data_IF_462383027104
#
_entry.id   IF_462383027104
#
_cell.length_a   1.000
_cell.length_b   1.000
_cell.length_c   1.000
_cell.angle_alpha   90.00
_cell.angle_beta   90.00
_cell.angle_gamma   90.00
#
_symmetry.space_group_name_H-M   'P 1'
#
loop_
_entity.id
_entity.type
_entity.pdbx_description
1 polymer ?
#
# COMPACT_ATOMS: atom_id res chain seq x y z
N UNK A 1 25.20 -6.04 3.66
CA UNK A 1 25.41 -7.21 3.78
C UNK A 1 24.38 -8.09 3.03
N UNK A 2 24.85 -8.62 1.50
CA UNK A 2 23.75 -9.12 0.48
C UNK A 2 23.52 -10.68 1.03
N UNK A 3 22.76 -10.96 1.82
CA UNK A 3 22.00 -11.99 1.91
C UNK A 3 22.06 -12.96 1.20
N UNK A 4 22.69 -13.95 0.74
CA UNK A 4 22.58 -15.05 -0.08
C UNK A 4 21.29 -15.98 0.05
N UNK A 5 19.88 -15.47 -0.98
CA UNK A 5 18.80 -15.75 -0.43
C UNK A 5 18.70 -17.01 -0.37
N UNK A 6 19.71 -18.09 -0.77
CA UNK A 6 19.56 -19.86 -0.50
C UNK A 6 19.87 -20.01 0.90
N UNK A 7 19.83 -19.11 1.94
CA UNK A 7 19.89 -19.32 3.51
C UNK A 7 18.97 -18.90 4.19
N UNK A 8 17.57 -18.38 3.38
CA UNK A 8 16.26 -17.71 3.82
C UNK A 8 15.53 -18.59 3.84
N UNK A 9 14.89 -19.10 5.06
CA UNK A 9 13.69 -20.63 4.81
C UNK A 9 12.85 -19.83 3.95
N UNK A 10 12.24 -18.26 4.85
CA UNK A 10 11.06 -17.59 4.44
C UNK A 10 11.80 -16.15 4.33
N UNK A 11 10.80 -15.38 2.85
CA UNK A 11 11.15 -14.36 2.35
C UNK A 11 10.17 -13.72 1.51
N UNK A 12 10.00 -12.28 1.31
CA UNK A 12 9.17 -11.76 -0.02
C UNK A 12 9.86 -11.26 -1.05
N UNK A 13 9.84 -12.25 -2.20
CA UNK A 13 10.65 -11.71 -3.42
C UNK A 13 9.88 -10.45 -4.18
N UNK A 14 10.51 -9.18 -4.02
CA UNK A 14 9.77 -8.24 -5.15
C UNK A 14 10.53 -7.97 -5.92
N UNK A 15 9.06 -8.05 -7.14
CA UNK A 15 9.90 -7.65 -8.44
C UNK A 15 9.73 -6.08 -9.04
N UNK A 16 11.22 -5.41 -8.96
CA UNK A 16 10.99 -4.01 -9.14
C UNK A 16 10.89 -3.86 -10.75
N UNK A 17 10.80 -4.57 -12.04
CA UNK A 17 10.20 -4.98 -13.19
C UNK A 17 8.64 -5.18 -13.23
N UNK A 18 8.29 -5.72 -12.64
CA UNK A 18 6.50 -5.67 -12.16
C UNK A 18 6.26 -4.13 -11.39
N UNK A 19 6.82 -3.66 -10.90
CA UNK A 19 6.46 -2.10 -10.49
C UNK A 19 6.46 -1.38 -11.58
N UNK A 20 7.84 -1.13 -12.12
CA UNK A 20 7.74 -0.41 -13.26
C UNK A 20 7.20 -0.70 -14.59
N UNK A 21 6.46 -1.56 -14.67
CA UNK A 21 5.23 -2.04 -15.97
C UNK A 21 3.93 -1.31 -15.54
N UNK A 22 3.44 -1.54 -13.63
CA UNK A 22 2.37 -1.01 -13.71
C UNK A 22 2.55 0.69 -13.10
N UNK A 23 3.39 1.08 -13.06
CA UNK A 23 3.92 2.43 -13.09
C UNK A 23 3.64 3.25 -14.74
N UNK A 24 3.61 2.65 -15.29
CA UNK A 24 3.41 2.51 -16.74
C UNK A 24 2.20 2.55 -17.52
N UNK A 25 1.78 1.56 -16.89
CA UNK A 25 0.25 1.27 -17.07
C UNK A 25 -0.24 2.13 -16.52
N UNK A 26 -0.39 2.73 -14.91
CA UNK A 26 -1.08 4.36 -14.89
C UNK A 26 -0.58 4.91 -15.81
N UNK A 27 0.67 5.30 -16.23
CA UNK A 27 0.60 6.66 -16.93
C UNK A 27 -0.10 6.87 -17.91
N UNK A 28 -0.40 5.38 -18.84
CA UNK A 28 -1.27 5.39 -19.66
C UNK A 28 -2.77 6.11 -19.79
N UNK A 29 -3.45 6.52 -18.62
CA UNK A 29 -4.63 6.69 -17.78
C UNK A 29 -4.61 8.18 -18.15
N UNK A 30 -3.46 8.94 -18.05
CA UNK A 30 -3.14 10.26 -17.45
C UNK A 30 -2.94 11.13 -18.85
N UNK A 31 -3.39 12.48 -18.79
CA UNK A 31 -2.92 13.43 -19.55
C UNK A 31 -1.42 13.56 -19.34
N UNK A 32 -1.00 14.00 -20.75
CA UNK A 32 0.63 14.23 -20.51
C UNK A 32 0.84 15.12 -19.64
N UNK A 33 0.53 16.09 -18.81
CA UNK A 33 1.22 17.15 -17.95
C UNK A 33 0.05 16.38 -16.59
N UNK A 34 -0.05 15.43 -16.49
CA UNK A 34 -0.81 15.11 -15.19
C UNK A 34 0.16 14.28 -14.50
N UNK A 35 0.85 14.56 -13.17
CA UNK A 35 1.37 13.94 -12.77
C UNK A 35 1.41 13.12 -11.87
N UNK A 36 2.16 12.20 -10.85
CA UNK A 36 2.25 11.13 -10.51
C UNK A 36 2.96 11.01 -8.80
N UNK A 37 2.02 11.35 -7.85
CA UNK A 37 2.69 11.32 -6.40
C UNK A 37 2.84 9.42 -5.68
N UNK A 38 3.60 8.86 -5.81
CA UNK A 38 3.62 7.80 -5.63
C UNK A 38 3.57 7.06 -4.05
N UNK A 39 2.21 6.41 -3.70
CA UNK A 39 1.82 6.09 -2.52
C UNK A 39 2.89 5.10 -2.26
N UNK A 40 3.94 5.23 -1.33
CA UNK A 40 4.75 4.44 -0.33
C UNK A 40 4.28 4.46 0.97
N UNK A 41 3.72 4.93 2.01
CA UNK A 41 3.22 4.51 2.94
C UNK A 41 3.02 2.88 3.52
N UNK A 42 2.78 2.50 4.96
CA UNK A 42 3.17 1.33 4.90
C UNK A 42 4.15 0.12 4.97
N UNK A 43 5.18 0.88 5.14
CA UNK A 43 6.30 -0.22 3.97
C UNK A 43 6.64 -0.26 2.79
N UNK A 44 5.98 0.72 2.25
CA UNK A 44 5.49 0.65 0.26
C UNK A 44 4.66 -0.72 0.47
N UNK A 45 3.45 -0.41 1.00
CA UNK A 45 2.09 -1.74 1.07
C UNK A 45 2.84 -2.95 1.41
N UNK A 46 3.85 -2.71 2.22
CA UNK A 46 4.88 -4.45 2.66
C UNK A 46 5.93 -4.67 1.78
N UNK A 47 6.40 -3.72 0.82
CA UNK A 47 7.11 -4.29 -0.15
C UNK A 47 8.75 -3.92 0.03
N UNK A 48 8.77 -2.92 0.90
CA UNK A 48 9.94 -2.34 1.44
C UNK A 48 10.63 -0.85 1.02
N UNK A 49 10.10 0.24 1.75
CA UNK A 49 9.83 1.58 1.29
C UNK A 49 10.89 2.05 0.96
N UNK A 50 12.29 1.96 0.80
CA UNK A 50 13.64 2.37 0.62
C UNK A 50 13.53 1.86 -1.05
N UNK A 51 13.77 1.00 -1.18
CA UNK A 51 13.95 -0.06 -2.55
C UNK A 51 13.25 0.56 -3.17
N UNK A 52 11.68 0.25 -2.85
CA UNK A 52 10.55 0.96 -4.27
C UNK A 52 10.80 2.22 -4.29
N UNK A 53 10.33 2.96 -3.51
CA UNK A 53 10.58 4.95 -3.65
C UNK A 53 11.96 4.76 -4.29
N UNK A 54 13.24 4.44 -4.11
CA UNK A 54 14.58 4.12 -5.48
C UNK A 54 14.53 3.83 -6.95
N UNK A 55 13.35 2.61 -6.73
CA UNK A 55 13.21 2.64 -8.04
C UNK A 55 11.71 3.16 -8.92
N UNK A 56 11.22 3.58 -8.27
CA UNK A 56 10.29 4.45 -8.44
C UNK A 56 10.96 5.77 -9.07
N UNK A 57 11.73 6.62 -8.21
CA UNK A 57 12.34 7.58 -8.74
C UNK A 57 13.06 7.53 -9.68
N UNK A 58 13.99 6.36 -9.94
CA UNK A 58 14.54 6.04 -11.11
C UNK A 58 13.67 5.70 -12.44
N UNK A 59 12.76 6.07 -11.72
CA UNK A 59 11.11 6.10 -13.44
C UNK A 59 10.85 7.30 -13.44
N UNK A 60 11.60 7.99 -13.01
CA UNK A 60 11.24 9.49 -12.96
C UNK A 60 10.11 10.25 -11.72
N UNK A 61 9.65 9.19 -11.03
CA UNK A 61 8.71 9.82 -9.84
C UNK A 61 9.19 10.97 -9.09
N UNK A 62 8.72 12.12 -9.16
CA UNK A 62 9.57 13.39 -8.28
C UNK A 62 8.71 13.41 -6.80
N UNK A 63 7.42 12.97 -6.80
CA UNK A 63 6.72 12.78 -5.69
C UNK A 63 6.40 11.49 -5.12
N UNK A 64 6.30 11.31 -3.51
CA UNK A 64 6.36 10.53 -3.15
C UNK A 64 5.25 10.96 -1.89
N UNK A 65 4.12 10.34 -1.34
CA UNK A 65 3.46 10.43 0.05
C UNK A 65 3.48 9.02 0.65
N UNK A 66 3.79 9.41 1.85
CA UNK A 66 3.52 8.60 3.11
C UNK A 66 2.45 9.11 4.29
N UNK A 67 2.41 8.11 4.96
CA UNK A 67 1.47 8.52 6.09
C UNK A 67 1.63 8.67 7.30
N UNK A 68 3.28 8.56 7.79
CA UNK A 68 3.65 9.15 9.23
C UNK A 68 4.41 9.92 8.73
N UNK A 69 4.95 10.64 10.10
CA UNK A 69 6.60 11.43 9.90
C UNK A 69 7.82 10.41 9.51
N UNK A 70 7.43 9.45 10.33
CA UNK A 70 8.71 8.74 10.67
C UNK A 70 9.15 7.97 8.89
N UNK A 71 8.03 7.77 8.62
CA UNK A 71 8.16 6.94 7.17
C UNK A 71 9.07 7.77 6.30
N UNK A 72 8.31 9.25 6.02
CA UNK A 72 9.21 10.67 5.81
C UNK A 72 10.40 10.46 6.18
N UNK A 73 11.09 10.35 7.45
CA UNK A 73 12.70 10.62 7.55
C UNK A 73 13.22 9.53 7.24
N UNK A 74 12.78 8.62 7.16
CA UNK A 74 13.23 7.06 6.81
C UNK A 74 13.83 7.20 5.45
N UNK A 75 12.88 7.99 4.08
CA UNK A 75 12.90 8.17 3.13
C UNK A 75 14.40 8.96 2.56
N UNK A 76 14.55 9.99 3.63
CA UNK A 76 15.26 10.87 3.59
C UNK A 76 16.95 10.43 3.96
N UNK A 77 16.63 9.98 4.60
CA UNK A 77 17.73 9.05 5.68
C UNK A 77 18.60 8.09 4.71
N UNK A 78 17.74 7.19 3.77
CA UNK A 78 17.64 6.75 2.65
C UNK A 78 18.50 7.68 1.57
N UNK A 79 17.84 8.82 1.05
CA UNK A 79 18.96 9.66 0.73
C UNK A 79 17.77 10.09 -0.52
N UNK A 80 16.71 9.95 -0.34
CA UNK A 80 15.72 10.70 -1.19
C UNK A 80 15.66 12.01 -1.08
N UNK A 81 15.79 12.74 -2.13
CA UNK A 81 15.92 14.01 -2.42
C UNK A 81 14.64 14.59 -2.83
N UNK A 82 13.90 13.49 -3.62
CA UNK A 82 12.40 14.41 -3.93
C UNK A 82 11.10 14.63 -3.12
N UNK A 83 9.82 15.48 -3.85
CA UNK A 83 9.44 15.83 -3.01
C UNK A 83 8.15 14.44 -1.92
N UNK A 84 8.28 15.05 -0.43
CA UNK A 84 7.57 13.62 0.11
C UNK A 84 7.02 14.47 1.12
N UNK A 85 5.08 14.39 1.29
CA UNK A 85 4.31 14.57 1.28
C UNK A 85 3.76 13.71 2.49
N UNK A 86 3.45 14.02 3.82
CA UNK A 86 3.05 13.55 4.87
C UNK A 86 1.31 13.45 4.68
N UNK A 87 0.71 12.23 4.63
CA UNK A 87 -1.04 12.19 4.37
C UNK A 87 -1.95 12.09 5.34
N UNK A 88 -0.70 11.77 6.86
CA UNK A 88 -1.88 11.96 8.43
C UNK A 88 -1.73 12.60 8.84
N UNK A 89 -2.52 12.87 9.92
CA UNK A 89 -2.29 14.00 11.14
C UNK A 89 -1.35 14.23 11.60
N UNK A 90 -0.79 15.29 12.03
CA UNK A 90 0.01 15.82 12.56
C UNK A 90 0.11 16.46 13.97
N UNK A 91 1.40 15.86 14.91
CA UNK A 91 1.16 16.53 16.09
C UNK A 91 2.31 17.76 16.47
N UNK A 92 1.86 18.72 17.56
CA UNK A 92 2.76 20.25 17.76
C UNK A 92 4.10 19.57 17.52
N UNK A 93 4.59 18.82 18.36
CA UNK A 93 6.15 17.91 18.58
C UNK A 93 6.30 17.61 17.25
N UNK A 94 5.96 16.95 16.17
CA UNK A 94 6.32 16.45 15.00
C UNK A 94 7.16 17.88 14.08
N UNK A 95 6.40 19.00 13.90
CA UNK A 95 6.53 20.19 13.56
C UNK A 95 8.25 20.35 13.56
N UNK A 96 8.81 20.79 14.46
CA UNK A 96 10.26 20.27 14.28
C UNK A 96 11.08 19.86 13.53
N UNK A 97 10.58 18.27 13.41
CA UNK A 97 11.55 17.01 12.61
C UNK A 97 11.30 17.15 11.20
N UNK A 98 9.55 17.70 11.01
CA UNK A 98 8.88 17.57 9.63
C UNK A 98 10.21 19.21 8.92
N UNK A 99 10.05 19.83 9.26
CA UNK A 99 10.42 21.15 9.33
C UNK A 99 12.04 20.81 8.61
N UNK A 100 13.14 20.35 9.56
CA UNK A 100 14.25 19.88 9.70
C UNK A 100 14.53 19.01 7.96
N UNK A 101 13.47 17.87 7.72
CA UNK A 101 13.81 17.00 7.24
C UNK A 101 13.14 17.17 5.82
N UNK A 102 12.37 18.77 5.27
CA UNK A 102 11.58 19.34 4.72
C UNK A 102 10.54 18.16 4.02
N UNK A 103 10.00 18.14 4.83
CA UNK A 103 8.99 17.16 4.10
C UNK A 103 7.47 17.95 4.00
N UNK A 104 6.61 17.76 3.28
CA UNK A 104 5.44 18.57 3.10
C UNK A 104 4.66 18.15 3.67
N UNK A 105 3.62 19.05 4.98
CA UNK A 105 2.48 18.02 5.09
C UNK A 105 1.40 18.54 4.36
N UNK A 106 0.52 17.07 4.76
CA UNK A 106 -1.13 17.87 4.73
C UNK A 106 -1.71 18.12 5.28
N UNK A 107 -2.21 19.44 5.57
CA UNK A 107 -2.95 20.37 6.32
C UNK A 107 -4.49 20.28 6.80
N UNK A 108 -4.97 19.40 7.88
CA UNK A 108 -6.46 19.32 7.83
C UNK A 108 -7.22 19.87 8.43
N UNK A 109 -6.70 21.02 9.63
CA UNK A 109 -6.90 21.18 10.33
C UNK A 109 -6.65 22.72 11.17
N UNK A 110 -7.07 23.31 11.77
CA UNK A 110 -6.45 25.02 11.58
C UNK A 110 -5.72 25.44 12.88
N UNK A 111 -5.42 24.30 13.68
CA UNK A 111 -4.60 24.19 15.26
C UNK A 111 -2.97 23.89 14.44
N UNK A 112 -3.24 22.56 13.64
CA UNK A 112 -1.71 22.28 13.16
C UNK A 112 -1.13 23.45 12.11
N UNK A 113 -2.49 24.41 11.10
CA UNK A 113 -2.07 25.50 10.35
C UNK A 113 -1.23 26.54 11.01
N UNK A 114 -1.85 26.58 12.35
CA UNK A 114 -1.36 27.95 12.73
C UNK A 114 0.09 27.59 13.28
N UNK A 115 0.46 26.57 14.21
CA UNK A 115 1.54 25.87 14.49
C UNK A 115 2.68 25.97 13.26
N UNK A 116 2.25 26.11 11.97
CA UNK A 116 3.40 25.08 10.81
C UNK A 116 3.56 26.97 10.54
N UNK A 117 2.94 28.11 10.89
CA UNK A 117 3.09 29.12 10.22
C UNK A 117 3.52 29.86 11.69
N UNK A 118 3.65 29.69 12.58
CA UNK A 118 4.67 29.71 13.80
C UNK A 118 6.26 29.06 13.21
N UNK A 119 6.36 27.97 13.13
CA UNK A 119 7.68 27.59 12.62
C UNK A 119 8.01 27.90 11.23
N UNK A 120 7.35 28.24 10.60
CA UNK A 120 7.72 28.62 9.09
C UNK A 120 8.31 30.40 9.31
N UNK A 121 7.94 31.00 10.39
CA UNK A 121 8.51 32.51 10.26
C UNK A 121 9.78 32.33 10.75
N UNK A 122 10.83 31.26 11.04
CA UNK A 122 12.19 30.98 11.33
C UNK A 122 12.69 30.52 9.79
N UNK A 123 11.92 30.03 9.11
CA UNK A 123 12.65 29.46 7.86
C UNK A 123 12.59 30.50 6.77
N UNK A 124 13.49 30.06 5.83
CA UNK A 124 14.49 31.57 5.21
C UNK A 124 13.81 31.60 3.53
N UNK A 125 12.86 30.68 3.55
CA UNK A 125 11.72 30.47 2.01
C UNK A 125 10.10 30.07 2.68
N UNK A 126 9.45 30.28 2.02
CA UNK A 126 8.27 30.03 1.52
C UNK A 126 8.28 28.22 2.27
N UNK A 127 7.74 27.75 3.36
CA UNK A 127 7.74 26.43 3.51
C UNK A 127 5.76 25.87 2.59
N UNK A 128 6.25 24.84 1.61
CA UNK A 128 5.34 24.31 1.38
C UNK A 128 4.46 23.31 1.94
N UNK A 129 2.98 23.32 1.53
CA UNK A 129 1.92 22.72 2.13
C UNK A 129 1.18 22.25 1.33
N UNK A 130 0.37 20.74 1.56
CA UNK A 130 -0.69 20.92 0.79
C UNK A 130 -2.41 21.21 1.91
N UNK A 131 -3.21 21.95 1.48
CA UNK A 131 -4.70 21.56 1.97
C UNK A 131 -5.52 20.46 1.59
N UNK A 132 -6.02 19.99 2.91
CA UNK A 132 -7.05 18.76 2.73
C UNK A 132 -8.54 19.15 2.98
N UNK A 133 -9.66 18.93 2.12
CA UNK A 133 -11.17 19.10 2.07
C UNK A 133 -11.66 17.86 2.16
N UNK A 134 -12.35 18.22 3.50
CA UNK A 134 -13.10 17.27 3.95
C UNK A 134 -14.74 16.82 2.76
N UNK A 135 -14.81 16.16 1.95
CA UNK A 135 -15.65 16.48 0.73
C UNK A 135 -16.99 15.02 1.30
N UNK A 136 -16.18 14.12 2.02
CA UNK A 136 -17.39 12.84 2.12
C UNK A 136 -17.17 11.55 2.80
N UNK A 137 -15.29 11.82 3.09
CA UNK A 137 -14.65 10.37 3.63
C UNK A 137 -15.27 10.73 4.80
N UNK A 138 -15.26 11.48 6.14
CA UNK A 138 -15.61 11.60 7.40
C UNK A 138 -14.47 11.35 8.37
N UNK A 139 -12.76 11.53 7.88
CA UNK A 139 -11.75 11.56 8.61
C UNK A 139 -10.82 12.53 8.84
N UNK A 140 -10.35 13.05 7.69
CA UNK A 140 -9.21 14.38 7.80
C UNK A 140 -10.09 15.63 6.98
N UNK A 141 -9.49 16.65 7.25
CA UNK A 141 -9.68 17.84 6.57
C UNK A 141 -10.52 18.81 6.67
N UNK A 142 -10.33 20.01 6.34
CA UNK A 142 -11.28 21.62 6.25
C UNK A 142 -12.69 20.83 5.86
N UNK A 143 -13.93 21.33 6.42
CA UNK A 143 -14.85 21.90 5.49
C UNK A 143 -14.72 22.77 4.75
N UNK A 144 -15.74 22.57 3.97
CA UNK A 144 -15.61 23.84 2.63
C UNK A 144 -15.74 25.05 3.33
N UNK A 145 -16.72 25.40 4.65
CA UNK A 145 -16.67 26.37 5.44
C UNK A 145 -15.47 27.05 6.19
N UNK A 146 -14.96 26.10 6.41
CA UNK A 146 -13.65 26.54 7.75
C UNK A 146 -12.41 27.09 6.16
N UNK A 147 -12.37 26.45 5.07
CA UNK A 147 -11.29 26.84 4.42
C UNK A 147 -11.74 28.33 3.84
N UNK A 148 -12.58 28.78 3.55
CA UNK A 148 -12.96 30.02 2.89
C UNK A 148 -12.04 31.16 3.32
N UNK A 149 -12.28 31.53 4.87
CA UNK A 149 -12.12 32.97 5.56
C UNK A 149 -10.00 32.39 5.79
N UNK A 150 -9.67 30.95 5.84
CA UNK A 150 -8.59 30.51 5.71
C UNK A 150 -7.65 31.27 4.74
N UNK A 151 -8.35 31.30 3.18
CA UNK A 151 -7.63 31.95 2.12
C UNK A 151 -7.45 33.35 2.22
N UNK A 152 -8.42 33.99 3.27
CA UNK A 152 -8.21 35.69 3.20
C UNK A 152 -7.86 35.89 4.02
N UNK A 153 -7.14 35.34 5.33
CA UNK A 153 -6.35 35.61 6.37
C UNK A 153 -5.38 35.11 6.43
N UNK A 154 -4.90 33.83 6.01
CA UNK A 154 -3.79 32.96 6.30
C UNK A 154 -2.59 33.28 5.44
N UNK A 155 -3.01 32.63 3.79
CA UNK A 155 -2.45 31.88 3.08
C UNK A 155 -1.72 33.10 1.84
N UNK A 156 -2.53 34.35 2.24
CA UNK A 156 -2.24 35.44 0.60
C UNK A 156 -0.44 36.23 1.13
N UNK A 157 -0.28 35.96 2.40
CA UNK A 157 0.72 36.80 3.18
C UNK A 157 1.81 36.12 4.12
N UNK A 158 1.29 35.11 4.42
CA UNK A 158 1.82 33.98 5.28
C UNK A 158 3.44 33.34 4.94
N UNK A 159 4.06 32.90 5.49
CA UNK A 159 5.49 32.29 5.30
C UNK A 159 5.25 30.97 4.90
N UNK A 160 4.15 30.43 4.59
CA UNK A 160 3.49 29.34 4.25
C UNK A 160 3.13 29.30 2.83
N UNK A 161 3.41 28.41 2.15
CA UNK A 161 3.25 28.34 0.46
C UNK A 161 2.25 27.20 0.50
N UNK A 162 1.21 27.07 0.46
CA UNK A 162 -0.65 26.56 -0.08
C UNK A 162 0.44 25.81 -1.62
N UNK A 163 0.75 25.05 -2.18
CA UNK A 163 1.49 24.27 -3.52
C UNK A 163 0.38 23.24 -3.65
N UNK A 164 -0.85 23.04 -2.72
CA UNK A 164 -1.65 21.43 -3.11
C UNK A 164 -2.92 21.75 -2.50
N UNK A 165 -4.03 21.50 -2.87
CA UNK A 165 -4.73 21.25 -2.63
C UNK A 165 -5.70 19.72 -2.77
N UNK A 166 -6.05 18.93 -1.98
CA UNK A 166 -6.50 17.67 -2.30
C UNK A 166 -8.03 17.25 -1.47
N UNK A 167 -8.33 16.18 -2.31
CA UNK A 167 -9.47 15.49 -1.37
C UNK A 167 -9.25 14.40 -1.05
N UNK A 168 -9.93 13.07 -0.34
CA UNK A 168 -9.91 11.72 -0.50
C UNK A 168 -11.71 10.60 -1.04
N UNK A 169 -11.36 10.34 -2.34
CA UNK A 169 -12.60 9.75 -2.75
C UNK A 169 -12.83 8.63 -1.70
N UNK A 170 -14.19 8.72 -1.47
CA UNK A 170 -14.67 7.49 -0.08
C UNK A 170 -14.78 6.62 -1.54
N UNK A 171 -15.27 6.11 -2.02
CA UNK A 171 -16.06 5.09 -2.52
C UNK A 171 -15.84 5.05 -4.75
N UNK A 172 -14.70 5.22 -4.92
CA UNK A 172 -14.66 5.59 -6.38
C UNK A 172 -13.81 3.88 -6.81
N UNK A 173 -14.01 2.67 -6.27
CA UNK A 173 -14.31 1.12 -6.21
C UNK A 173 -15.68 0.86 -6.14
N UNK A 174 -16.35 1.61 -5.55
CA UNK A 174 -18.06 0.82 -5.35
C UNK A 174 -18.91 0.70 -6.62
N UNK A 175 -20.02 -0.01 -6.71
CA UNK A 175 -20.75 -0.34 -7.87
C UNK A 175 -20.79 1.15 -8.15
N UNK A 176 -21.72 2.67 -7.85
CA UNK A 176 -22.59 3.16 -7.63
C UNK A 176 -21.57 4.72 -7.71
N UNK A 177 -21.32 5.59 -8.71
CA UNK A 177 -20.85 6.90 -8.29
C UNK A 177 -20.90 7.79 -8.19
N UNK A 178 -22.37 7.99 -7.37
CA UNK A 178 -23.08 9.09 -6.68
C UNK A 178 -22.35 9.59 -5.59
N UNK A 179 -21.51 8.91 -4.94
CA UNK A 179 -20.89 9.31 -4.05
C UNK A 179 -19.76 10.13 -3.90
N UNK A 180 -19.10 9.33 -5.33
CA UNK A 180 -17.83 10.14 -5.76
C UNK A 180 -18.07 11.30 -6.54
N UNK A 181 -19.51 11.41 -7.15
CA UNK A 181 -19.56 12.64 -7.83
C UNK A 181 -20.08 13.51 -6.92
N UNK A 182 -20.86 13.69 -5.91
CA UNK A 182 -21.13 14.44 -4.87
C UNK A 182 -19.87 14.75 -4.18
N UNK A 183 -18.79 14.14 -3.95
CA UNK A 183 -17.29 14.97 -3.37
C UNK A 183 -16.74 15.66 -4.63
N UNK A 184 -16.88 15.03 -5.31
CA UNK A 184 -15.76 16.00 -6.87
C UNK A 184 -16.95 17.35 -6.57
N UNK A 185 -17.70 17.33 -6.70
CA UNK A 185 -19.12 18.65 -6.97
C UNK A 185 -18.74 19.57 -5.93
N UNK A 186 -18.25 19.23 -4.62
CA UNK A 186 -17.81 19.94 -3.43
C UNK A 186 -16.82 19.93 -3.33
N UNK A 187 -15.83 19.25 -4.31
CA UNK A 187 -14.33 19.76 -4.13
C UNK A 187 -14.02 21.02 -5.74
N UNK A 188 -14.80 21.02 -6.37
CA UNK A 188 -14.80 21.70 -7.15
C UNK A 188 -15.37 23.00 -7.13
N UNK A 189 -16.39 22.62 -6.30
CA UNK A 189 -16.60 24.49 -5.53
C UNK A 189 -15.86 25.13 -4.76
N UNK A 190 -15.40 24.80 -3.96
CA UNK A 190 -13.78 25.27 -3.06
C UNK A 190 -12.97 25.51 -4.11
N UNK A 191 -12.38 24.51 -5.08
CA UNK A 191 -11.34 24.77 -5.88
C UNK A 191 -11.87 26.33 -6.47
N UNK A 192 -13.12 26.21 -7.46
CA UNK A 192 -13.68 27.68 -7.82
C UNK A 192 -13.22 28.78 -7.18
N UNK A 193 -14.09 28.62 -5.59
CA UNK A 193 -13.67 29.59 -5.04
C UNK A 193 -12.40 30.08 -4.66
N UNK A 194 -11.62 29.34 -4.47
CA UNK A 194 -9.61 29.60 -4.84
C UNK A 194 -9.24 30.53 -5.45
N UNK A 195 -9.79 30.02 -6.96
CA UNK A 195 -9.67 30.44 -8.22
C UNK A 195 -10.24 32.01 -8.63
N UNK A 196 -11.48 32.38 -8.15
CA UNK A 196 -11.96 33.52 -7.89
C UNK A 196 -11.20 34.44 -7.39
N UNK A 197 -10.33 34.47 -5.96
CA UNK A 197 -9.57 34.81 -5.80
C UNK A 197 -7.88 35.18 -6.26
N UNK A 198 -8.21 34.59 -7.16
CA UNK A 198 -6.95 34.93 -8.36
C UNK A 198 -5.69 33.80 -7.42
N UNK A 199 -6.09 32.82 -6.86
CA UNK A 199 -5.21 32.15 -6.28
C UNK A 199 -5.04 30.78 -7.41
N UNK A 200 -3.75 30.71 -8.06
CA UNK A 200 -3.16 29.21 -8.64
C UNK A 200 -2.56 28.36 -7.93
N UNK A 201 -3.02 27.04 -7.94
CA UNK A 201 -2.25 26.23 -6.94
C UNK A 201 -1.67 24.97 -8.09
N UNK A 202 -0.26 24.63 -7.94
CA UNK A 202 0.85 23.64 -8.54
C UNK A 202 -0.14 22.35 -8.58
N UNK A 203 -0.79 22.36 -7.51
CA UNK A 203 -1.10 20.38 -7.49
C UNK A 203 -2.23 20.37 -7.03
N UNK A 204 -3.04 19.70 -7.66
CA UNK A 204 -4.89 19.79 -7.56
C UNK A 204 -4.85 18.09 -7.89
N UNK A 205 -5.47 17.54 -6.48
CA UNK A 205 -5.50 15.96 -6.51
C UNK A 205 -6.31 15.55 -5.53
N UNK A 206 -7.32 14.50 -6.41
CA UNK A 206 -8.06 13.82 -5.71
C UNK A 206 -7.88 12.50 -5.85
N UNK A 207 -7.95 12.00 -7.12
CA UNK A 207 -7.32 10.77 -7.61
C UNK A 207 -7.11 9.51 -6.87
N UNK A 208 -7.42 8.13 -6.40
CA UNK A 208 -6.96 7.37 -6.01
C UNK A 208 -6.82 6.26 -7.33
N UNK A 209 -6.59 4.87 -6.94
CA UNK A 209 -6.19 4.05 -7.58
C UNK A 209 -7.44 3.50 -8.49
N UNK A 210 -8.51 3.75 -7.65
CA UNK A 210 -9.92 3.13 -8.58
C UNK A 210 -10.07 4.45 -9.57
N UNK A 211 -10.45 5.73 -9.16
CA UNK A 211 -10.44 6.72 -9.41
C UNK A 211 -9.68 7.03 -11.11
N UNK A 212 -8.36 7.13 -11.00
CA UNK A 212 -7.61 7.28 -12.13
C UNK A 212 -8.14 6.11 -13.43
N UNK A 213 -8.62 4.88 -13.18
CA UNK A 213 -9.33 4.23 -14.07
C UNK A 213 -10.57 5.24 -14.56
N UNK A 214 -11.24 5.00 -13.30
CA UNK A 214 -12.92 5.16 -13.54
C UNK A 214 -12.95 6.56 -13.72
N UNK A 215 -12.83 7.75 -13.31
CA UNK A 215 -13.02 9.02 -13.20
C UNK A 215 -12.06 9.89 -13.66
N UNK A 216 -11.82 10.12 -15.08
CA UNK A 216 -10.66 10.86 -15.52
C UNK A 216 -10.98 12.38 -15.30
N UNK A 217 -11.84 12.77 -15.00
CA UNK A 217 -12.23 14.42 -14.56
C UNK A 217 -11.63 14.35 -13.40
N UNK A 218 -11.22 13.43 -12.22
CA UNK A 218 -10.56 13.76 -10.72
C UNK A 218 -8.77 13.26 -11.17
N UNK A 219 -8.94 13.43 -12.52
CA UNK A 219 -6.91 13.66 -12.51
C UNK A 219 -6.68 15.20 -11.73
N UNK A 220 -7.28 16.06 -12.48
CA UNK A 220 -6.20 17.43 -12.24
C UNK A 220 -5.08 17.43 -13.13
N UNK A 221 -4.39 17.87 -12.32
CA UNK A 221 -2.85 18.13 -12.47
C UNK A 221 -1.90 16.61 -11.44
N UNK A 222 -2.04 16.16 -10.26
CA UNK A 222 -1.65 14.75 -9.87
C UNK A 222 -2.69 13.99 -9.48
N UNK A 223 -1.85 12.56 -9.34
CA UNK A 223 -2.90 11.77 -9.03
C UNK A 223 -2.34 10.85 -8.58
N UNK A 224 -2.37 9.88 -7.65
CA UNK A 224 -2.19 9.44 -6.37
C UNK A 224 -2.48 7.50 -6.42
N UNK A 225 -1.91 7.06 -6.89
CA UNK A 225 -1.64 5.42 -7.18
C UNK A 225 -0.87 5.03 -6.09
N UNK A 226 -1.56 4.30 -5.47
CA UNK A 226 -1.17 3.42 -3.99
C UNK A 226 -1.15 1.37 -4.79
N UNK A 227 -2.07 1.00 -4.57
CA UNK A 227 -2.34 -0.73 -4.71
C UNK A 227 -1.71 -0.75 -6.46
N UNK A 228 -2.53 -0.10 -7.22
CA UNK A 228 -2.19 -0.13 -8.48
C UNK A 228 -0.70 -0.12 -8.84
N UNK A 229 0.55 0.53 -7.89
CA UNK A 229 1.40 0.32 -8.59
C UNK A 229 2.42 -1.16 -7.84
N UNK A 230 1.61 -1.75 -6.88
CA UNK A 230 1.84 -3.07 -6.28
C UNK A 230 0.63 -3.77 -7.01
N UNK A 231 0.40 -4.14 -8.20
CA UNK A 231 -0.48 -4.91 -9.45
C UNK A 231 -1.51 -5.69 -8.79
N UNK A 232 -2.17 -4.46 -8.38
CA UNK A 232 -3.44 -5.10 -7.57
C UNK A 232 -4.83 -3.90 -7.79
N UNK A 233 -5.95 -4.45 -8.15
CA UNK A 233 -7.19 -3.18 -8.36
C UNK A 233 -8.27 -3.52 -7.08
N UNK A 234 -9.14 -2.90 -7.24
CA UNK A 234 -10.44 -2.86 -6.27
C UNK A 234 -11.61 -2.54 -7.04
N UNK A 235 -11.36 -2.47 -8.71
CA UNK A 235 -12.14 -2.01 -9.77
C UNK A 235 -13.57 -2.93 -9.82
N UNK A 236 -14.86 -2.38 -10.22
CA UNK A 236 -15.79 -3.75 -9.91
C UNK A 236 -15.57 -4.48 -11.34
N UNK A 237 -16.27 -5.49 -11.23
CA UNK A 237 -16.12 -6.49 -12.96
C UNK A 237 -16.43 -5.89 -13.79
N UNK A 238 -17.61 -4.68 -13.78
CA UNK A 238 -17.73 -4.10 -14.90
C UNK A 238 -16.92 -3.20 -15.84
N UNK A 239 -15.82 -2.86 -15.20
CA UNK A 239 -14.92 -1.71 -15.54
C UNK A 239 -13.44 -2.68 -16.05
N UNK A 240 -13.10 -2.38 -17.27
CA UNK A 240 -11.89 -3.47 -17.55
C UNK A 240 -10.66 -3.03 -16.93
N UNK A 241 -9.90 -4.09 -16.53
CA UNK A 241 -8.84 -3.92 -15.22
C UNK A 241 -7.55 -3.26 -15.83
N UNK A 242 -6.69 -3.07 -15.54
CA UNK A 242 -5.81 -2.77 -16.31
C UNK A 242 -4.97 -4.32 -16.19
N UNK A 243 -3.84 -4.22 -16.84
CA UNK A 243 -2.72 -5.19 -17.27
C UNK A 243 -1.76 -4.58 -15.84
N UNK A 244 -1.97 -4.73 -15.05
CA UNK A 244 -1.09 -5.15 -13.51
C UNK A 244 -0.17 -6.33 -13.17
N UNK A 245 0.55 -6.21 -12.97
CA UNK A 245 1.42 -7.52 -12.18
C UNK A 245 1.67 -7.31 -10.73
N UNK A 246 1.51 -8.16 -10.27
CA UNK A 246 1.75 -8.53 -8.53
C UNK A 246 2.99 -8.42 -8.58
N UNK A 247 3.51 -7.27 -7.67
CA UNK A 247 5.16 -7.17 -7.27
C UNK A 247 6.23 -7.95 -6.51
N UNK A 248 5.12 -8.50 -5.37
CA UNK A 248 5.14 -8.91 -4.32
C UNK A 248 5.00 -10.71 -4.63
N UNK A 249 6.06 -11.55 -4.23
CA UNK A 249 5.81 -12.74 -4.04
C UNK A 249 6.26 -13.43 -2.87
N UNK A 250 5.19 -14.29 -1.55
CA UNK A 250 5.99 -14.62 -0.61
C UNK A 250 6.29 -16.25 -0.88
N UNK A 251 7.39 -16.22 0.25
CA UNK A 251 8.08 -17.64 -0.30
C UNK A 251 8.62 -18.44 0.76
N UNK A 252 8.48 -19.95 0.91
CA UNK A 252 9.24 -20.35 1.93
C UNK A 252 9.46 -22.07 1.71
N UNK A 253 10.13 -22.94 2.37
CA UNK A 253 10.56 -24.15 2.26
C UNK A 253 9.82 -24.86 3.30
N UNK A 254 9.83 -26.52 2.64
CA UNK A 254 9.48 -27.51 3.69
C UNK A 254 10.91 -27.55 4.71
N UNK A 255 10.40 -27.79 5.64
CA UNK A 255 11.35 -28.04 6.99
C UNK A 255 11.38 -29.34 8.00
N UNK A 256 9.91 -30.20 7.74
CA UNK A 256 9.29 -30.89 8.21
C UNK A 256 8.61 -31.87 7.09
N UNK A 257 8.66 -33.00 7.35
CA UNK A 257 8.05 -34.25 6.68
C UNK A 257 7.28 -35.14 7.97
N UNK A 258 6.25 -35.22 8.41
CA UNK A 258 4.99 -36.44 8.61
C UNK A 258 4.48 -37.09 8.38
N UNK A 259 4.10 -38.38 8.44
CA UNK A 259 3.14 -39.56 8.13
C UNK A 259 2.06 -39.49 9.23
N UNK A 260 0.99 -38.93 9.19
CA UNK A 260 -0.14 -38.69 10.30
C UNK A 260 -0.71 -40.24 10.05
N UNK A 261 -1.22 -41.08 10.75
CA UNK A 261 -2.00 -42.19 10.35
C UNK A 261 -3.33 -42.00 10.95
N UNK A 262 -4.14 -42.74 10.23
CA UNK A 262 -5.82 -42.41 9.83
C UNK A 262 -6.65 -42.14 11.51
N UNK A 263 -7.17 -41.15 11.63
CA UNK A 263 -7.58 -41.12 13.30
C UNK A 263 -6.74 -40.31 13.77
N UNK A 264 -5.52 -39.46 13.76
CA UNK A 264 -4.54 -39.04 14.45
C UNK A 264 -4.83 -37.23 13.88
N UNK A 265 -4.39 -36.78 14.70
CA UNK A 265 -4.65 -35.06 14.65
C UNK A 265 -3.35 -34.19 14.22
N UNK A 266 -3.59 -33.15 13.56
CA UNK A 266 -2.62 -32.01 13.30
C UNK A 266 -3.01 -30.65 13.87
N UNK A 267 -1.69 -29.99 14.65
CA UNK A 267 -1.76 -28.76 15.01
C UNK A 267 -2.37 -28.55 16.75
N UNK A 268 -2.80 -27.39 16.99
CA UNK A 268 -3.73 -27.18 18.09
C UNK A 268 -5.14 -27.80 18.37
N UNK A 269 -5.80 -28.04 19.48
CA UNK A 269 -6.63 -28.52 19.58
C UNK A 269 -7.27 -29.70 18.80
N UNK A 270 -6.47 -30.06 17.91
CA UNK A 270 -6.29 -31.56 17.10
C UNK A 270 -7.97 -31.20 15.89
N UNK A 271 -7.78 -30.02 15.94
CA UNK A 271 -9.08 -29.41 14.64
C UNK A 271 -9.15 -29.94 13.44
N UNK A 272 -7.69 -30.79 12.48
CA UNK A 272 -7.37 -31.62 11.94
C UNK A 272 -7.54 -32.72 12.50
N UNK A 273 -8.42 -33.89 11.67
CA UNK A 273 -8.37 -35.43 11.93
C UNK A 273 -7.83 -35.91 10.82
N UNK A 274 -7.12 -36.87 10.49
CA UNK A 274 -6.67 -37.35 9.65
C UNK A 274 -7.79 -38.95 9.25
N UNK A 275 -8.27 -38.87 7.80
CA UNK A 275 -9.36 -39.91 7.55
C UNK A 275 -8.92 -41.05 6.89
N UNK A 276 -7.44 -40.73 6.37
CA UNK A 276 -6.54 -41.85 5.43
C UNK A 276 -5.09 -41.23 6.58
N UNK A 277 -3.80 -42.58 6.16
CA UNK A 277 -2.95 -42.23 6.26
C UNK A 277 -2.40 -40.42 4.84
N UNK A 278 -2.28 -39.39 5.78
CA UNK A 278 -2.10 -38.44 5.54
C UNK A 278 -0.36 -38.14 5.57
N UNK A 279 0.34 -37.33 4.39
CA UNK A 279 1.33 -36.57 4.52
C UNK A 279 1.52 -35.49 4.64
N UNK A 280 2.19 -34.72 5.54
CA UNK A 280 2.19 -33.40 6.09
C UNK A 280 3.41 -32.86 5.71
N UNK A 281 3.08 -31.36 5.41
CA UNK A 281 4.72 -30.84 5.49
C UNK A 281 4.76 -29.86 6.54
N UNK A 282 5.69 -28.82 7.35
CA UNK A 282 5.39 -28.24 7.79
C UNK A 282 6.13 -27.06 7.56
N UNK A 283 6.11 -25.92 7.04
CA UNK A 283 6.42 -24.86 6.86
C UNK A 283 6.79 -23.77 7.72
N UNK A 284 8.42 -23.13 7.97
CA UNK A 284 8.52 -22.03 8.74
C UNK A 284 7.89 -20.63 8.84
N UNK A 285 6.43 -20.30 8.87
CA UNK A 285 5.97 -19.19 8.90
C UNK A 285 4.66 -19.17 9.62
N UNK A 286 4.02 -18.61 10.27
CA UNK A 286 3.20 -18.24 10.81
C UNK A 286 2.66 -16.94 10.85
N UNK A 287 1.63 -16.40 11.85
CA UNK A 287 0.83 -15.51 12.38
C UNK A 287 1.96 -14.07 12.91
N UNK A 288 3.28 -14.90 13.73
CA UNK A 288 4.09 -13.82 13.77
C UNK A 288 4.42 -12.93 12.43
N UNK A 289 4.64 -13.67 11.62
CA UNK A 289 5.44 -13.63 10.03
C UNK A 289 4.08 -12.46 9.23
N UNK A 290 3.09 -12.52 10.04
CA UNK A 290 2.22 -11.80 8.96
C UNK A 290 0.95 -12.68 8.28
N UNK A 291 1.15 -14.23 8.77
CA UNK A 291 0.66 -15.14 7.67
C UNK A 291 -0.72 -15.47 8.63
N UNK A 292 -1.73 -15.14 7.88
CA UNK A 292 -3.05 -14.93 8.93
C UNK A 292 -3.76 -15.92 9.65
N UNK A 293 -3.42 -16.23 10.88
CA UNK A 293 -4.54 -17.19 11.56
C UNK A 293 -5.80 -17.52 11.33
N UNK A 294 -6.28 -16.63 10.49
CA UNK A 294 -7.77 -16.79 9.87
C UNK A 294 -7.60 -17.65 8.14
N UNK A 295 -6.25 -18.40 7.52
CA UNK A 295 -5.78 -19.16 7.22
C UNK A 295 -6.32 -20.66 7.51
N UNK A 296 -6.65 -20.84 8.70
CA UNK A 296 -6.49 -22.44 9.37
C UNK A 296 -7.81 -23.05 8.19
N UNK A 297 -7.50 -24.13 8.20
CA UNK A 297 -8.44 -24.81 7.26
C UNK A 297 -9.30 -23.92 5.93
N UNK A 298 -8.78 -23.27 5.69
CA UNK A 298 -9.31 -22.03 4.10
C UNK A 298 -8.58 -22.07 3.48
N UNK A 299 -6.63 -21.88 3.54
CA UNK A 299 -5.97 -21.52 2.39
C UNK A 299 -5.29 -22.41 2.02
N UNK A 300 -4.55 -22.39 0.59
CA UNK A 300 -3.76 -23.47 0.68
C UNK A 300 -2.42 -22.65 0.16
N UNK A 301 -1.42 -23.61 -0.23
CA UNK A 301 0.15 -22.80 -1.00
C UNK A 301 0.10 -23.91 -2.00
N UNK A 302 1.18 -23.55 -2.49
CA UNK A 302 1.86 -24.16 -3.79
C UNK A 302 2.96 -24.79 -3.58
N UNK A 303 2.76 -25.96 -3.89
CA UNK A 303 4.53 -26.97 -3.79
C UNK A 303 4.21 -27.90 -5.37
N UNK A 304 5.44 -27.33 -6.34
CA UNK A 304 5.54 -28.20 -7.42
C UNK A 304 4.23 -27.78 -8.58
N UNK A 305 3.86 -26.37 -7.93
CA UNK A 305 2.84 -26.18 -9.19
C UNK A 305 1.65 -27.06 -8.59
N UNK A 306 1.43 -27.00 -7.44
CA UNK A 306 -0.35 -27.90 -7.31
C UNK A 306 -0.71 -26.99 -5.85
N UNK A 307 -2.06 -26.87 -5.40
CA UNK A 307 -2.14 -26.81 -3.85
C UNK A 307 -2.46 -27.38 -3.42
N UNK A 308 -1.69 -27.44 -2.11
CA UNK A 308 -1.38 -28.04 -0.89
C UNK A 308 -2.75 -27.47 0.19
N UNK A 309 -3.39 -27.66 0.42
CA UNK A 309 -4.22 -26.92 1.87
C UNK A 309 -3.62 -27.15 3.01
N UNK A 310 -3.93 -25.83 3.57
CA UNK A 310 -3.26 -26.04 5.33
C UNK A 310 -4.33 -26.58 6.20
N UNK A 311 -3.65 -27.50 7.07
CA UNK A 311 -4.61 -28.20 8.43
C UNK A 311 -3.88 -28.18 9.20
N UNK A 312 -5.02 -27.90 9.94
CA UNK A 312 -5.12 -27.55 11.04
C UNK A 312 -4.76 -26.07 11.19
N UNK A 313 -4.27 -25.73 12.59
CA UNK A 313 -4.65 -23.93 13.15
C UNK A 313 -3.03 -23.63 12.43
N UNK A 314 -3.03 -22.75 11.97
CA UNK A 314 -1.71 -21.83 11.72
C UNK A 314 -1.16 -21.26 13.22
N UNK A 315 -0.18 -21.41 13.38
CA UNK A 315 0.36 -21.36 14.69
C UNK A 315 1.74 -20.08 14.64
N UNK A 316 1.82 -19.83 15.96
CA UNK A 316 2.89 -18.64 15.90
C UNK A 316 3.79 -18.09 14.64
N UNK A 317 4.78 -19.61 14.35
CA UNK A 317 6.14 -19.68 13.28
C UNK A 317 5.82 -20.86 12.45
N UNK A 318 4.53 -21.35 12.60
CA UNK A 318 4.66 -23.09 11.55
C UNK A 318 3.36 -23.00 10.92
N UNK A 319 3.18 -23.70 9.77
CA UNK A 319 1.78 -23.90 9.04
C UNK A 319 2.16 -25.01 9.01
N UNK A 320 0.67 -25.97 8.98
CA UNK A 320 1.14 -27.62 8.41
C UNK A 320 -0.23 -27.85 6.96
N UNK A 321 1.03 -28.19 6.20
CA UNK A 321 -0.06 -28.42 5.10
C UNK A 321 -0.22 -29.94 4.70
N UNK A 322 -1.33 -30.57 3.90
CA UNK A 322 -1.11 -31.47 3.72
C UNK A 322 -0.91 -31.90 1.61
N UNK A 323 0.50 -32.58 1.89
CA UNK A 323 0.73 -33.25 0.75
C UNK A 323 0.59 -34.39 0.50
N UNK A 324 -0.69 -34.95 0.65
CA UNK A 324 -0.62 -36.69 0.18
C UNK A 324 -0.87 -36.68 -1.22
N UNK A 325 -1.53 -35.92 -1.89
CA UNK A 325 -1.97 -36.31 -2.96
C UNK A 325 -0.74 -35.46 -4.38
N UNK A 326 0.10 -34.91 -3.69
CA UNK A 326 1.12 -34.25 -4.65
C UNK A 326 2.62 -35.25 -4.63
N UNK A 327 3.20 -35.34 -5.96
CA UNK A 327 4.46 -36.30 -6.17
C UNK A 327 5.24 -35.89 -4.87
N UNK A 328 6.42 -36.61 -4.95
CA UNK A 328 7.20 -36.81 -3.77
C UNK A 328 8.04 -35.62 -3.21
N UNK A 329 7.25 -34.82 -1.94
CA UNK A 329 8.06 -33.44 -1.24
C UNK A 329 9.35 -34.11 -0.54
N UNK A 330 10.26 -32.98 -0.89
CA UNK A 330 10.88 -33.37 0.09
C UNK A 330 11.70 -32.49 1.06
N UNK A 331 12.39 -31.80 2.05
CA UNK A 331 12.40 -30.97 2.99
C UNK A 331 13.29 -30.54 2.04
N UNK A 332 13.55 -28.74 2.57
CA UNK A 332 14.01 -27.79 0.95
C UNK A 332 13.47 -27.41 -0.07
N UNK A 333 11.93 -28.46 -0.07
CA UNK A 333 11.57 -28.21 -1.43
C UNK A 333 10.65 -26.58 -1.36
N UNK A 334 10.59 -25.87 -2.63
CA UNK A 334 9.99 -24.45 -2.76
C UNK A 334 8.66 -24.68 -2.46
N UNK A 335 8.55 -24.15 -1.56
CA UNK A 335 6.64 -23.65 -1.47
C UNK A 335 6.30 -21.58 -1.59
N UNK A 336 5.17 -21.46 -2.23
CA UNK A 336 4.90 -20.20 -2.78
C UNK A 336 3.29 -20.26 -2.05
N UNK A 337 3.25 -19.24 -0.93
CA UNK A 337 2.61 -18.81 0.13
C UNK A 337 1.91 -17.47 -1.23
N UNK A 338 2.11 -16.47 -1.49
CA UNK A 338 1.40 -15.80 -2.50
C UNK A 338 2.51 -15.38 -3.54
N UNK A 339 2.18 -15.56 -4.91
CA UNK A 339 2.64 -15.17 -6.16
C UNK A 339 2.75 -16.88 -7.24
N UNK A 340 3.17 -17.17 -8.10
CA UNK A 340 3.21 -18.24 -8.84
C UNK A 340 4.01 -18.99 -8.41
N UNK A 341 3.90 -20.74 -8.88
CA UNK A 341 5.03 -21.44 -9.20
C UNK A 341 3.91 -22.60 -10.71
N UNK A 342 4.71 -22.36 -11.53
CA UNK A 342 4.11 -23.34 -12.85
C UNK A 342 3.44 -22.52 -13.20
N UNK A 343 2.17 -22.95 -13.75
CA UNK A 343 0.67 -22.35 -14.00
C UNK A 343 -0.20 -21.78 -13.36
N UNK A 344 0.11 -22.43 -11.67
CA UNK A 344 -0.65 -22.01 -10.33
C UNK A 344 -0.46 -20.75 -10.07
N UNK A 345 -1.00 -20.14 -9.63
CA UNK A 345 -0.93 -18.77 -8.74
C UNK A 345 -1.67 -18.74 -7.48
N UNK A 346 -1.41 -18.23 -6.56
CA UNK A 346 -2.39 -17.52 -5.31
C UNK A 346 -1.45 -16.04 -5.01
N UNK A 347 -2.65 -15.35 -5.19
CA UNK A 347 -2.58 -13.77 -5.38
C UNK A 347 -3.17 -13.17 -4.09
N UNK A 348 -2.75 -12.19 -3.60
CA UNK A 348 -3.06 -11.36 -2.05
C UNK A 348 -4.80 -11.45 -2.28
N UNK A 349 -5.40 -10.76 -3.71
CA UNK A 349 -7.01 -10.81 -3.86
C UNK A 349 -7.55 -12.26 -2.98
N UNK A 350 -6.65 -13.51 -3.78
CA UNK A 350 -7.43 -14.85 -3.33
C UNK A 350 -7.42 -14.81 -1.88
N UNK A 351 -5.91 -14.93 -1.32
CA UNK A 351 -5.83 -14.92 0.50
C UNK A 351 -6.47 -13.92 0.59
N UNK A 352 -7.11 -12.67 0.62
CA UNK A 352 -7.71 -11.81 1.17
C UNK A 352 -9.30 -12.35 1.11
N UNK A 353 -9.59 -13.34 -0.15
CA UNK A 353 -10.61 -13.86 0.11
C UNK A 353 -11.49 -14.60 1.00
N UNK A 354 -10.15 -16.19 1.46
CA UNK A 354 -10.49 -16.83 2.15
C UNK A 354 -10.38 -16.36 3.83
N UNK A 355 -9.82 -15.10 4.18
CA UNK A 355 -10.17 -14.60 5.16
C UNK A 355 -10.67 -13.51 5.62
N UNK A 356 -11.78 -13.21 4.52
CA UNK A 356 -12.54 -12.23 4.65
C UNK A 356 -12.15 -10.48 5.02
N UNK A 357 -10.65 -10.34 4.17
CA UNK A 357 -10.68 -9.26 3.68
C UNK A 357 -10.06 -8.25 2.51
N UNK A 358 -9.23 -7.67 2.07
CA UNK A 358 -8.47 -6.89 0.80
C UNK A 358 -7.42 -7.09 0.73
N UNK A 359 -6.90 -6.99 -0.04
CA UNK A 359 -5.16 -7.64 -0.40
C UNK A 359 -4.60 -6.47 -0.28
N UNK A 360 -5.10 -5.33 0.29
CA UNK A 360 -4.29 -4.10 1.08
C UNK A 360 -3.52 -4.84 2.16
N UNK A 361 -4.31 -4.99 3.41
CA UNK A 361 -4.15 -5.61 4.48
C UNK A 361 -3.32 -6.89 4.59
N UNK A 362 -3.35 -7.96 3.69
CA UNK A 362 -2.73 -8.82 3.26
C UNK A 362 -1.17 -8.42 2.63
N UNK A 363 -1.00 -7.89 2.11
CA UNK A 363 0.07 -7.11 1.64
C UNK A 363 0.89 -6.36 2.98
N UNK A 364 0.16 -5.70 3.32
CA UNK A 364 0.63 -4.86 4.77
C UNK A 364 1.15 -5.26 5.89
N UNK A 365 -0.01 -6.50 6.11
CA UNK A 365 0.01 -7.77 7.22
C UNK A 365 1.55 -8.23 7.23
N UNK A 366 2.37 -8.20 6.17
CA UNK A 366 3.65 -9.16 6.06
C UNK A 366 4.58 -8.65 7.09
N UNK A 367 4.90 -8.96 8.11
CA UNK A 367 6.04 -8.69 9.13
C UNK A 367 7.20 -8.33 8.93
N UNK A 368 7.90 -7.31 9.63
CA UNK A 368 9.48 -7.36 9.50
C UNK A 368 10.11 -8.38 9.42
N UNK A 369 9.79 -9.47 10.27
CA UNK A 369 10.38 -10.84 10.34
C UNK A 369 10.63 -11.44 8.88
N UNK A 370 9.83 -11.00 8.13
CA UNK A 370 10.20 -11.64 6.44
C UNK A 370 11.16 -11.05 6.09
N UNK A 371 12.35 -11.31 5.68
CA UNK A 371 12.90 -10.13 4.62
C UNK A 371 12.73 -10.11 3.20
N UNK A 372 12.47 -8.51 2.67
CA UNK A 372 12.38 -8.65 1.42
C UNK A 372 13.68 -8.75 0.55
N UNK A 373 13.71 -9.32 -0.60
CA UNK A 373 14.60 -9.67 -1.98
C UNK A 373 14.27 -9.31 -2.91
N UNK A 374 15.12 -7.60 -3.46
CA UNK A 374 14.70 -7.55 -4.76
C UNK A 374 15.28 -7.88 -5.88
N UNK A 375 14.03 -7.90 -6.81
CA UNK A 375 14.72 -8.67 -7.99
C UNK A 375 14.28 -7.46 -8.84
N UNK A 376 15.89 -6.78 -10.27
CA UNK A 376 15.49 -5.83 -10.72
C UNK A 376 15.70 -7.34 -12.30
N UNK A 377 15.30 -7.11 -13.24
CA UNK A 377 15.93 -7.54 -14.55
C UNK A 377 17.07 -6.82 -15.08
#
# INVERSE_FOLDING_TARGET
MTSNPTLLPTYASINLTALAHNLSCIKQYLAPDCQVMAIVKANAYGHGVVETAQALARQGIERFAVASLDEGIALRQAGLSTSIVVLGALFEEQIPDLVAHRLTPVVSDAHILHILTKAAQSHPASYPIHLKVETGMGRLGFSPAELSPLFDEMLLRGPLQVEGLMTHLADADGKNSSVTERQLETFCAVLSQIRQRGITLPFVHTANSAAIVRFPNTHFSLVRPGIMLYGYHTLPDTVPAPDLRPVLSLRTTVVQLRTIPQGGTVSYNGTFVATRPTRIAVLPIGYADGYSRRLSHRGSVLIQGRRAPIVGLVCMDMVMVDVTDIPPVHIGEAVTLIGQQGEESIWANEVAGWIGTISYEVLCGIGSRVPRIYESA
#
